data_IF_871254853438
#
_entry.id   IF_871254853438
#
_cell.length_a   1.000
_cell.length_b   1.000
_cell.length_c   1.000
_cell.angle_alpha   90.00
_cell.angle_beta   90.00
_cell.angle_gamma   90.00
#
_symmetry.space_group_name_H-M   'P 1'
#
loop_
_entity.id
_entity.type
_entity.pdbx_description
1 polymer ?
#
# COMPACT_ATOMS: atom_id res chain seq x y z
N UNK A 1 -86.89 34.86 52.37
CA UNK A 1 -85.92 33.26 52.59
C UNK A 1 -85.89 32.70 51.41
N UNK A 2 -85.68 33.53 50.52
CA UNK A 2 -85.81 32.44 48.85
C UNK A 2 -84.53 33.09 48.16
N UNK A 3 -84.48 34.29 48.14
CA UNK A 3 -83.08 34.96 47.63
C UNK A 3 -81.75 34.01 47.70
N UNK A 4 -81.65 33.83 49.28
CA UNK A 4 -80.14 33.22 49.53
C UNK A 4 -80.11 31.17 49.22
N UNK A 5 -81.65 30.96 48.79
CA UNK A 5 -81.05 29.05 48.32
C UNK A 5 -80.77 29.50 46.94
N UNK A 6 -80.19 30.47 45.87
CA UNK A 6 -80.05 30.21 44.80
C UNK A 6 -78.86 30.53 44.05
N UNK A 7 -78.29 31.12 45.64
CA UNK A 7 -76.58 31.38 45.64
C UNK A 7 -76.34 30.23 45.53
N UNK A 8 -76.67 29.40 46.54
CA UNK A 8 -75.98 28.25 46.93
C UNK A 8 -76.07 27.29 46.40
N UNK A 9 -77.48 27.02 44.92
CA UNK A 9 -77.20 26.18 43.85
C UNK A 9 -76.77 26.77 42.53
N UNK A 10 -76.38 27.79 42.50
CA UNK A 10 -75.44 28.36 41.63
C UNK A 10 -73.73 28.09 41.53
N UNK A 11 -73.54 28.54 42.83
CA UNK A 11 -71.97 27.93 42.97
C UNK A 11 -71.29 26.81 42.62
N UNK A 12 -72.33 25.40 42.88
CA UNK A 12 -72.11 24.42 42.55
C UNK A 12 -71.80 23.74 41.04
N UNK A 13 -72.62 24.86 40.49
CA UNK A 13 -72.65 24.53 38.92
C UNK A 13 -71.52 24.87 38.33
N UNK A 14 -70.84 25.95 38.58
CA UNK A 14 -69.51 26.48 37.90
C UNK A 14 -68.33 25.72 38.44
N UNK A 15 -68.12 25.36 39.98
CA UNK A 15 -66.93 24.58 40.42
C UNK A 15 -67.18 23.16 39.87
N UNK A 16 -67.80 22.78 38.67
CA UNK A 16 -68.31 21.49 38.72
C UNK A 16 -67.44 21.73 37.06
N UNK A 17 -67.71 22.56 36.55
CA UNK A 17 -67.54 22.78 34.85
C UNK A 17 -66.24 23.21 35.20
N UNK A 18 -65.61 23.94 35.81
CA UNK A 18 -64.08 24.53 36.29
C UNK A 18 -63.26 23.37 36.70
N UNK A 19 -63.60 22.24 37.33
CA UNK A 19 -63.00 21.69 38.00
C UNK A 19 -62.83 20.20 36.47
N UNK A 20 -63.82 19.70 35.72
CA UNK A 20 -63.60 18.78 34.89
C UNK A 20 -63.07 19.66 33.33
N UNK A 21 -62.43 20.77 33.42
CA UNK A 21 -62.14 21.36 32.28
C UNK A 21 -60.47 21.58 32.58
N UNK A 22 -59.77 21.95 34.32
CA UNK A 22 -58.97 21.61 35.01
C UNK A 22 -58.71 20.17 34.94
N UNK A 23 -59.04 19.35 34.39
CA UNK A 23 -59.07 17.61 35.02
C UNK A 23 -58.41 17.32 33.33
N UNK A 24 -59.74 18.11 32.38
CA UNK A 24 -59.17 17.24 30.89
C UNK A 24 -58.03 18.12 30.47
N UNK A 25 -57.75 19.40 30.82
CA UNK A 25 -56.00 20.07 30.54
C UNK A 25 -55.09 19.47 31.04
N UNK A 26 -55.02 18.62 32.47
CA UNK A 26 -53.95 18.09 32.73
C UNK A 26 -53.97 16.57 32.08
N UNK A 27 -55.02 16.19 32.09
CA UNK A 27 -55.14 14.61 30.90
C UNK A 27 -54.37 14.94 29.19
N UNK A 28 -54.81 16.16 28.95
CA UNK A 28 -54.19 16.55 27.57
C UNK A 28 -52.52 17.24 27.61
N UNK A 29 -52.40 17.50 28.76
CA UNK A 29 -50.92 18.14 29.02
C UNK A 29 -49.90 16.65 29.67
N UNK A 30 -50.22 16.06 30.32
CA UNK A 30 -50.03 14.55 30.51
C UNK A 30 -49.43 13.64 29.16
N UNK A 31 -50.85 13.88 28.64
CA UNK A 31 -50.10 12.77 27.28
C UNK A 31 -49.14 13.35 26.37
N UNK A 32 -49.46 15.03 26.09
CA UNK A 32 -48.35 15.45 25.25
C UNK A 32 -46.91 15.47 25.93
N UNK A 33 -46.56 15.46 27.24
CA UNK A 33 -45.60 14.65 28.21
C UNK A 33 -45.13 13.73 27.92
N UNK A 34 -45.88 12.48 27.72
CA UNK A 34 -45.45 11.27 27.29
C UNK A 34 -45.05 11.28 25.76
N UNK A 35 -46.17 12.14 24.90
CA UNK A 35 -45.47 12.04 23.81
C UNK A 35 -43.97 12.67 23.33
N UNK A 36 -43.54 13.82 24.12
CA UNK A 36 -42.60 14.19 23.78
C UNK A 36 -41.60 13.58 24.66
N UNK A 37 -41.88 12.78 25.63
CA UNK A 37 -40.94 11.79 25.96
C UNK A 37 -40.22 10.67 25.00
N UNK A 38 -41.87 10.27 24.68
CA UNK A 38 -41.24 9.01 24.01
C UNK A 38 -40.60 9.15 22.48
N UNK A 39 -40.58 10.54 21.77
CA UNK A 39 -40.08 11.05 20.91
C UNK A 39 -38.72 11.53 20.99
N UNK A 40 -38.39 11.89 22.12
CA UNK A 40 -36.99 11.98 22.86
C UNK A 40 -36.25 10.83 22.99
N UNK A 41 -36.73 9.80 23.45
CA UNK A 41 -36.43 8.40 23.39
C UNK A 41 -35.75 7.52 22.15
N UNK A 42 -36.93 8.06 21.28
CA UNK A 42 -36.96 7.96 19.43
C UNK A 42 -35.85 8.58 18.95
N UNK A 43 -35.68 9.95 19.11
CA UNK A 43 -34.29 10.49 18.52
C UNK A 43 -32.96 9.95 19.37
N UNK A 44 -33.19 9.83 20.77
CA UNK A 44 -31.87 9.59 21.28
C UNK A 44 -31.31 7.84 20.68
N UNK A 45 -32.62 6.74 20.47
CA UNK A 45 -32.00 5.89 19.49
C UNK A 45 -31.36 6.09 18.32
N UNK A 46 -31.82 7.32 17.64
CA UNK A 46 -31.65 7.16 16.82
C UNK A 46 -30.32 8.04 16.19
N UNK A 47 -30.03 8.69 17.07
CA UNK A 47 -28.61 9.44 17.75
C UNK A 47 -27.31 7.98 17.40
N UNK A 48 -27.65 7.15 18.71
CA UNK A 48 -26.84 5.95 18.88
C UNK A 48 -26.78 4.82 17.68
N UNK A 49 -28.42 4.62 16.72
CA UNK A 49 -27.69 3.66 15.26
C UNK A 49 -26.53 4.88 14.24
N UNK A 50 -26.76 6.10 14.62
CA UNK A 50 -26.10 6.92 13.49
C UNK A 50 -24.63 6.75 13.85
N UNK A 51 -24.40 7.08 15.52
CA UNK A 51 -23.00 7.15 15.97
C UNK A 51 -22.07 5.50 15.72
N UNK A 52 -23.05 4.97 15.78
CA UNK A 52 -22.72 3.31 15.58
C UNK A 52 -22.10 3.21 14.49
N UNK A 53 -23.45 3.34 13.34
CA UNK A 53 -22.96 3.40 11.94
C UNK A 53 -21.31 4.25 11.77
N UNK A 54 -21.38 5.17 12.03
CA UNK A 54 -20.25 6.29 11.39
C UNK A 54 -18.83 5.77 12.57
N UNK A 55 -18.75 5.14 13.15
CA UNK A 55 -17.98 4.62 13.62
C UNK A 55 -17.51 2.74 12.81
N UNK A 56 -18.91 2.29 12.66
CA UNK A 56 -18.40 1.87 11.76
C UNK A 56 -17.59 1.98 10.50
N UNK A 57 -18.41 2.82 9.65
CA UNK A 57 -17.75 3.23 8.81
C UNK A 57 -16.64 3.82 8.26
N UNK A 58 -15.90 4.68 9.76
CA UNK A 58 -15.07 5.27 10.05
C UNK A 58 -13.57 4.09 10.07
N UNK A 59 -13.86 2.80 10.89
CA UNK A 59 -13.26 1.76 11.02
C UNK A 59 -13.23 1.30 9.64
N UNK A 60 -14.22 0.80 8.73
CA UNK A 60 -13.87 0.56 6.89
C UNK A 60 -12.90 1.20 6.30
N UNK A 61 -12.90 2.79 6.53
CA UNK A 61 -12.50 3.64 5.58
C UNK A 61 -11.04 3.43 6.39
N UNK A 62 -10.96 3.48 7.41
CA UNK A 62 -9.22 3.40 8.15
C UNK A 62 -8.51 1.78 7.44
N UNK A 63 -9.34 0.62 7.55
CA UNK A 63 -9.02 -0.39 7.30
C UNK A 63 -8.38 -0.31 5.67
N UNK A 64 -9.06 0.29 4.68
CA UNK A 64 -9.38 0.60 3.54
C UNK A 64 -7.47 1.25 3.04
N UNK A 65 -8.08 2.27 3.54
CA UNK A 65 -6.66 2.91 3.56
C UNK A 65 -5.46 2.39 3.85
N UNK A 66 -5.10 2.07 5.19
CA UNK A 66 -3.99 1.06 5.13
C UNK A 66 -4.01 -0.13 4.32
N UNK A 67 -4.94 -0.78 2.94
CA UNK A 67 -4.74 -1.83 2.79
C UNK A 67 -4.33 -1.28 1.37
N UNK A 68 -5.05 0.06 0.68
CA UNK A 68 -4.26 0.95 0.07
C UNK A 68 -2.80 1.30 -0.02
N UNK A 69 -2.56 1.98 1.06
CA UNK A 69 -1.26 2.19 1.72
C UNK A 69 0.01 0.73 1.54
N UNK A 70 -0.45 -0.12 1.85
CA UNK A 70 0.19 -1.47 2.03
C UNK A 70 0.63 -1.78 0.20
N UNK A 71 -0.67 -1.71 -0.67
CA UNK A 71 -0.50 -1.99 -2.33
C UNK A 71 0.19 -1.29 -2.74
N UNK A 72 0.23 0.11 -2.71
CA UNK A 72 1.10 1.33 -3.38
C UNK A 72 2.15 1.44 -2.35
N UNK A 73 2.82 0.51 -1.27
CA UNK A 73 3.93 0.17 -0.96
C UNK A 73 4.85 -0.86 -1.98
N UNK A 74 4.16 -1.98 -2.05
CA UNK A 74 4.02 -3.19 -2.69
C UNK A 74 4.30 -2.85 -4.22
N UNK A 75 3.67 -1.78 -5.03
CA UNK A 75 3.94 -1.31 -6.50
C UNK A 75 4.88 -1.06 -6.64
N UNK A 76 5.49 0.20 -5.52
CA UNK A 76 6.73 0.62 -5.57
C UNK A 76 7.72 0.22 -5.05
N UNK A 77 7.84 -1.13 -4.91
CA UNK A 77 8.60 -2.39 -4.29
C UNK A 77 8.87 -2.82 -5.60
N UNK A 78 7.80 -3.52 -6.25
CA UNK A 78 7.58 -3.96 -7.69
C UNK A 78 8.67 -3.51 -8.85
N UNK A 79 8.24 -2.34 -8.76
CA UNK A 79 8.51 -1.11 -10.00
C UNK A 79 10.28 -1.20 -9.77
N UNK A 80 10.82 -0.82 -8.60
CA UNK A 80 12.01 -1.15 -7.97
C UNK A 80 13.07 -2.10 -8.39
N UNK A 81 12.35 -3.52 -8.06
CA UNK A 81 12.74 -4.81 -8.54
C UNK A 81 12.69 -4.46 -9.87
N UNK A 82 11.76 -4.33 -10.66
CA UNK A 82 11.67 -4.68 -12.49
C UNK A 82 12.75 -4.05 -13.31
N UNK A 83 12.98 -2.39 -12.59
CA UNK A 83 13.91 -1.65 -13.02
C UNK A 83 15.45 -2.15 -12.89
N UNK A 84 15.51 -3.29 -11.55
CA UNK A 84 16.78 -3.26 -11.36
C UNK A 84 17.12 -4.69 -12.12
N UNK A 85 16.18 -5.72 -12.53
CA UNK A 85 15.99 -6.44 -13.33
C UNK A 85 16.36 -6.43 -14.87
N UNK A 86 15.67 -5.34 -15.41
CA UNK A 86 15.89 -4.63 -17.03
C UNK A 86 17.56 -4.22 -17.06
N UNK A 87 17.74 -3.32 -16.17
CA UNK A 87 19.49 -2.90 -15.91
C UNK A 87 20.72 -4.52 -15.87
N UNK A 88 20.25 -4.99 -15.09
CA UNK A 88 20.89 -6.59 -15.22
C UNK A 88 20.87 -7.65 -15.98
N UNK A 89 19.44 -7.56 -17.05
CA UNK A 89 19.30 -7.86 -18.64
C UNK A 89 20.17 -7.23 -18.94
N UNK A 90 20.43 -6.39 -19.36
CA UNK A 90 20.86 -4.99 -20.10
C UNK A 90 22.33 -5.27 -19.98
N UNK A 91 22.97 -5.57 -18.69
CA UNK A 91 24.14 -5.59 -18.34
C UNK A 91 24.87 -6.80 -19.02
N UNK A 92 23.41 -7.80 -18.72
CA UNK A 92 24.44 -9.20 -19.32
C UNK A 92 24.49 -9.58 -20.86
N UNK A 93 23.71 -8.97 -21.43
CA UNK A 93 23.48 -9.10 -22.70
C UNK A 93 24.61 -7.82 -23.49
N UNK A 94 25.36 -7.03 -23.07
CA UNK A 94 26.32 -6.30 -23.19
C UNK A 94 27.68 -7.24 -23.10
N UNK A 95 27.77 -8.02 -21.59
CA UNK A 95 29.06 -8.72 -21.34
C UNK A 95 29.00 -9.98 -22.31
N UNK A 96 27.76 -10.17 -22.36
CA UNK A 96 27.53 -11.75 -23.41
C UNK A 96 28.30 -11.57 -25.11
N UNK A 97 27.71 -10.20 -25.06
CA UNK A 97 28.24 -10.12 -26.83
C UNK A 97 29.78 -9.37 -26.88
N UNK A 98 30.51 -8.61 -25.67
CA UNK A 98 32.03 -8.51 -25.66
C UNK A 98 32.65 -10.21 -25.72
N UNK A 99 32.08 -10.88 -24.37
CA UNK A 99 32.70 -12.53 -24.43
C UNK A 99 32.74 -13.01 -25.96
N UNK A 100 31.72 -13.10 -26.59
CA UNK A 100 31.24 -13.90 -28.05
C UNK A 100 32.67 -13.01 -28.68
N UNK A 101 32.57 -11.75 -29.20
CA UNK A 101 33.84 -11.18 -30.26
C UNK A 101 34.69 -11.21 -29.62
N UNK A 102 35.61 -11.35 -28.32
CA UNK A 102 36.82 -11.62 -27.85
C UNK A 102 37.18 -13.47 -28.09
N UNK A 103 36.07 -14.04 -27.66
CA UNK A 103 35.99 -15.34 -28.07
C UNK A 103 35.84 -16.34 -30.09
N UNK A 104 35.41 -15.04 -30.50
CA UNK A 104 35.53 -15.07 -32.14
C UNK A 104 36.99 -14.11 -32.49
N UNK A 105 37.97 -13.46 -31.62
CA UNK A 105 38.50 -12.86 -31.98
C UNK A 105 40.28 -13.43 -32.56
N UNK A 106 41.25 -13.61 -33.98
CA UNK A 106 41.90 -14.56 -33.86
C UNK A 106 42.55 -14.74 -33.10
N UNK A 107 43.63 -15.97 -33.00
CA UNK A 107 44.54 -15.77 -32.27
C UNK A 107 45.56 -14.92 -32.20
N UNK A 108 46.71 -14.73 -31.34
CA UNK A 108 47.86 -13.69 -32.04
C UNK A 108 48.65 -14.78 -32.05
N UNK A 109 49.53 -14.05 -33.68
CA UNK A 109 50.59 -14.98 -34.06
C UNK A 109 51.94 -15.99 -33.09
N UNK A 110 52.33 -15.01 -31.78
CA UNK A 110 52.84 -15.72 -30.92
C UNK A 110 52.78 -16.83 -30.14
N UNK A 111 51.14 -17.26 -30.36
CA UNK A 111 50.69 -18.00 -29.59
C UNK A 111 50.25 -19.03 -30.44
N UNK A 112 49.85 -18.83 -31.93
CA UNK A 112 49.72 -19.50 -32.81
C UNK A 112 50.73 -20.47 -33.22
N UNK A 113 51.96 -19.60 -33.31
CA UNK A 113 53.42 -20.67 -33.32
C UNK A 113 53.91 -21.52 -32.65
N UNK A 114 53.34 -21.38 -31.06
CA UNK A 114 53.46 -22.08 -29.88
C UNK A 114 53.12 -23.54 -29.88
N UNK A 115 51.86 -22.82 -30.22
CA UNK A 115 50.33 -24.46 -30.49
C UNK A 115 50.90 -25.06 -32.09
N UNK A 116 51.78 -24.33 -32.65
CA UNK A 116 52.01 -25.42 -33.75
C UNK A 116 53.63 -25.91 -33.53
N UNK A 117 53.96 -25.88 -32.14
CA UNK A 117 55.31 -26.57 -32.67
C UNK A 117 55.67 -27.79 -32.82
N UNK A 118 56.67 -27.80 -33.63
CA UNK A 118 57.01 -29.12 -33.99
C UNK A 118 57.20 -30.18 -32.59
N UNK A 119 57.09 -31.33 -33.14
CA UNK A 119 57.51 -32.31 -32.21
C UNK A 119 58.74 -32.81 -31.72
N UNK A 120 59.11 -32.29 -30.72
CA UNK A 120 60.76 -32.40 -30.25
C UNK A 120 60.89 -34.11 -29.71
N UNK A 121 61.33 -34.85 -30.82
CA UNK A 121 61.61 -36.47 -30.21
C UNK A 121 63.05 -36.43 -29.36
N UNK A 122 63.20 -35.78 -28.43
CA UNK A 122 64.46 -36.28 -27.71
C UNK A 122 65.48 -34.97 -27.18
N UNK A 123 66.36 -35.12 -26.42
CA UNK A 123 67.31 -34.27 -26.12
C UNK A 123 67.99 -33.48 -26.79
N UNK A 124 68.32 -34.44 -27.71
CA UNK A 124 69.32 -33.72 -28.49
C UNK A 124 68.51 -32.28 -29.19
N UNK A 125 67.44 -32.86 -30.44
CA UNK A 125 66.50 -32.47 -30.97
C UNK A 125 66.11 -31.44 -29.60
N UNK A 126 65.99 -31.41 -28.74
CA UNK A 126 64.96 -30.05 -28.33
C UNK A 126 66.60 -29.53 -28.04
N UNK A 127 67.58 -29.17 -28.02
CA UNK A 127 69.28 -28.59 -27.59
C UNK A 127 69.48 -28.17 -28.68
N UNK A 128 68.71 -28.90 -29.68
CA UNK A 128 69.66 -28.06 -31.29
C UNK A 128 67.88 -26.92 -31.25
N UNK A 129 66.71 -26.90 -31.14
CA UNK A 129 65.93 -26.26 -31.34
C UNK A 129 66.19 -24.98 -30.41
N UNK A 130 66.30 -24.97 -29.30
CA UNK A 130 67.02 -23.85 -27.98
C UNK A 130 67.92 -23.38 -29.31
N UNK A 131 68.89 -23.55 -29.32
CA UNK A 131 70.15 -22.91 -29.69
C UNK A 131 70.04 -22.49 -31.09
N UNK A 132 69.04 -22.47 -31.89
CA UNK A 132 68.47 -21.52 -32.99
C UNK A 132 67.60 -20.81 -33.14
N UNK A 133 66.68 -21.25 -32.54
CA UNK A 133 65.14 -20.45 -31.81
C UNK A 133 66.03 -19.20 -32.09
N UNK A 134 65.44 -17.63 -32.60
CA UNK A 134 65.59 -16.34 -32.61
C UNK A 134 65.09 -15.98 -31.50
N UNK A 135 65.92 -15.20 -30.37
CA UNK A 135 65.08 -14.65 -29.36
C UNK A 135 64.00 -14.19 -29.63
N UNK A 136 62.80 -14.65 -28.64
CA UNK A 136 61.53 -14.01 -28.55
C UNK A 136 61.37 -12.14 -28.76
N UNK A 137 60.87 -11.36 -29.51
CA UNK A 137 60.88 -9.96 -29.08
C UNK A 137 60.77 -9.56 -27.96
N UNK A 138 61.23 -8.90 -27.63
CA UNK A 138 60.92 -8.04 -25.86
C UNK A 138 60.11 -7.06 -26.29
N UNK A 139 58.57 -7.20 -26.03
CA UNK A 139 57.52 -6.06 -26.14
C UNK A 139 58.03 -5.21 -25.57
N UNK A 140 59.19 -3.92 -25.91
CA UNK A 140 59.39 -3.02 -25.54
C UNK A 140 57.85 -2.27 -26.04
N UNK A 141 57.26 -2.00 -25.23
CA UNK A 141 55.64 -1.12 -24.71
C UNK A 141 56.41 -0.24 -23.82
N UNK A 142 56.58 1.07 -24.65
CA UNK A 142 56.82 2.69 -24.35
C UNK A 142 55.39 2.94 -23.73
N UNK A 143 55.43 3.36 -22.68
CA UNK A 143 53.91 4.25 -21.83
C UNK A 143 53.67 5.79 -22.67
N UNK A 144 52.92 5.75 -23.33
CA UNK A 144 52.84 6.82 -23.88
C UNK A 144 52.18 8.04 -22.31
N UNK A 145 52.40 9.39 -22.41
CA UNK A 145 52.10 9.91 -21.79
C UNK A 145 50.64 10.39 -22.02
#
# INVERSE_FOLDING_TARGET
>A
MLIALAIALGGWGWSATSAATAEGQVTTLQSDLKAADDKAKEAERRERLKDTTINTLTGELNAQAETAAKLQSQLGELSMTAATRADTIKRLKRENAELRSWADSPLPDPVIRLLQRTAITGAADYQAHLSGADPLPTVTGQPGQ
#
